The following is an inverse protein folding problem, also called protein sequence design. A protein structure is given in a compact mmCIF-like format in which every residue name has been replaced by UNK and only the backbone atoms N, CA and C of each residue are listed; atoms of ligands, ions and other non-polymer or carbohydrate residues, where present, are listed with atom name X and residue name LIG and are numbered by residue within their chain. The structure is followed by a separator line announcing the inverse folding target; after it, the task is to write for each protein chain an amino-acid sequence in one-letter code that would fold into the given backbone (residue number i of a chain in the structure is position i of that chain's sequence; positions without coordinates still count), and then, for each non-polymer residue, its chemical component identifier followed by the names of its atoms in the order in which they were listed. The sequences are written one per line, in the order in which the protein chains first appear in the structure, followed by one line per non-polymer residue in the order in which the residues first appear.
data_IF_220229767188
#
_entry.id   IF_220229767188
#
_cell.length_a   1.000
_cell.length_b   1.000
_cell.length_c   1.000
_cell.angle_alpha   90.00
_cell.angle_beta   90.00
_cell.angle_gamma   90.00
#
_symmetry.space_group_name_H-M   'P 1'
#
loop_
_entity.id
_entity.type
_entity.pdbx_description
1 polymer ?
#
# COMPACT_ATOMS: atom_id res chain seq x y z
N UNK A 1 -43.09 -22.91 21.65
CA UNK A 1 -42.75 -21.61 20.69
C UNK A 1 -41.92 -20.91 21.15
N UNK A 2 -41.91 -20.10 22.83
CA UNK A 2 -41.34 -18.81 23.01
C UNK A 2 -40.04 -18.88 23.28
N UNK A 3 -39.47 -19.88 23.99
CA UNK A 3 -38.32 -20.93 24.36
C UNK A 3 -37.38 -20.60 22.95
N UNK A 4 -37.81 -21.14 21.54
CA UNK A 4 -36.70 -20.74 20.69
C UNK A 4 -36.99 -19.76 19.84
N UNK A 5 -37.17 -18.70 20.14
CA UNK A 5 -37.44 -17.11 20.20
C UNK A 5 -36.14 -16.95 20.94
N UNK A 6 -36.21 -17.30 22.01
CA UNK A 6 -35.20 -16.50 22.95
C UNK A 6 -33.78 -16.87 22.59
N UNK A 7 -33.55 -18.01 22.38
CA UNK A 7 -32.80 -18.92 21.79
C UNK A 7 -32.40 -18.35 20.70
N UNK A 8 -32.88 -18.08 19.76
CA UNK A 8 -32.34 -17.14 18.24
C UNK A 8 -31.87 -16.13 18.63
N UNK A 9 -32.52 -15.12 19.26
CA UNK A 9 -32.20 -13.77 19.99
C UNK A 9 -31.17 -13.78 20.57
N UNK A 10 -30.54 -14.77 21.60
CA UNK A 10 -29.23 -14.65 22.24
C UNK A 10 -28.18 -15.02 21.47
N UNK A 11 -28.49 -16.22 20.46
CA UNK A 11 -27.42 -16.51 19.43
C UNK A 11 -27.24 -15.23 18.14
N UNK A 12 -28.30 -14.52 17.84
CA UNK A 12 -28.13 -13.36 17.43
C UNK A 12 -27.07 -12.06 18.08
N UNK A 13 -27.47 -11.79 19.48
CA UNK A 13 -26.55 -11.20 19.68
C UNK A 13 -25.49 -11.61 20.40
N UNK A 14 -25.01 -12.77 20.61
CA UNK A 14 -24.06 -13.67 20.44
C UNK A 14 -22.68 -13.40 19.43
N UNK A 15 -23.67 -13.60 18.34
CA UNK A 15 -22.99 -13.22 16.79
C UNK A 15 -22.62 -12.05 16.68
N UNK A 16 -23.16 -10.60 17.07
CA UNK A 16 -22.67 -9.82 17.24
C UNK A 16 -21.84 -9.15 18.27
N UNK A 17 -20.91 -10.07 18.99
CA UNK A 17 -19.63 -9.49 19.79
C UNK A 17 -18.60 -10.37 18.60
N UNK A 18 -18.31 -9.51 18.11
CA UNK A 18 -17.15 -9.55 17.09
C UNK A 18 -15.68 -9.90 17.64
N UNK A 19 -14.73 -10.63 18.16
CA UNK A 19 -13.77 -10.84 18.31
C UNK A 19 -12.93 -9.49 18.27
N UNK A 20 -12.69 -8.51 19.09
CA UNK A 20 -11.97 -7.47 19.43
C UNK A 20 -10.41 -7.49 19.56
N UNK A 21 -9.79 -6.89 18.27
CA UNK A 21 -8.49 -6.74 18.58
C UNK A 21 -7.81 -5.32 18.50
N UNK A 22 -7.41 -4.90 19.33
CA UNK A 22 -6.05 -3.60 19.98
C UNK A 22 -4.73 -3.68 19.63
N UNK A 23 -4.44 -2.38 19.23
CA UNK A 23 -2.89 -2.40 18.75
C UNK A 23 -2.61 -1.81 20.15
N UNK A 24 -1.50 -2.52 20.76
CA UNK A 24 -1.02 -1.95 22.14
C UNK A 24 0.26 -1.21 21.53
N UNK A 25 1.13 -1.27 20.46
CA UNK A 25 2.41 -1.09 20.04
C UNK A 25 2.63 -1.04 18.84
N UNK A 26 3.49 -0.14 18.11
CA UNK A 26 3.58 -0.21 16.60
C UNK A 26 5.46 0.26 16.45
N UNK A 27 6.34 -0.51 16.34
CA UNK A 27 7.51 -0.26 16.34
C UNK A 27 8.02 -0.35 14.72
N UNK A 28 8.67 0.84 13.78
CA UNK A 28 9.53 0.44 13.33
C UNK A 28 10.36 -0.32 12.82
N UNK A 29 10.47 -0.94 12.19
CA UNK A 29 11.91 -2.27 12.27
C UNK A 29 13.18 -2.49 11.55
N UNK A 30 12.71 -2.15 9.94
CA UNK A 30 13.94 -1.86 8.74
C UNK A 30 13.39 -1.22 7.85
N UNK A 31 14.58 -0.33 7.32
CA UNK A 31 14.31 0.16 5.89
C UNK A 31 14.58 -0.29 4.86
N UNK A 32 14.27 -0.64 3.39
CA UNK A 32 15.42 -0.43 2.66
C UNK A 32 15.02 -0.27 1.29
N UNK A 33 15.51 -0.31 0.15
CA UNK A 33 15.64 0.05 -1.13
C UNK A 33 15.23 -0.65 -2.18
N UNK A 34 13.64 -0.59 -2.67
CA UNK A 34 13.41 -1.45 -3.79
C UNK A 34 13.28 -0.78 -5.09
N UNK A 35 13.58 -1.80 -6.22
CA UNK A 35 13.58 -1.46 -7.66
C UNK A 35 12.48 -1.92 -8.09
N UNK A 36 11.99 -1.09 -9.13
CA UNK A 36 10.74 -1.45 -9.89
C UNK A 36 10.60 -1.23 -11.06
N UNK A 37 11.26 -2.62 -12.73
CA UNK A 37 11.49 -1.93 -13.42
C UNK A 37 10.21 -1.72 -14.48
N UNK A 38 10.56 -0.77 -15.19
CA UNK A 38 9.59 -0.34 -16.13
C UNK A 38 9.77 -1.59 -17.66
N UNK A 39 8.46 -2.82 -17.61
CA UNK A 39 8.70 -3.69 -18.26
C UNK A 39 9.49 -3.63 -19.61
N UNK A 40 9.12 -3.97 -20.25
CA UNK A 40 10.09 -3.50 -21.66
C UNK A 40 10.77 -2.42 -22.02
N UNK A 41 12.17 -2.51 -22.42
CA UNK A 41 13.34 -1.81 -22.61
C UNK A 41 12.54 -1.24 -24.26
N UNK A 42 12.95 -0.15 -24.23
CA UNK A 42 12.68 0.82 -25.40
C UNK A 42 14.35 0.70 -26.23
N UNK A 43 14.51 -0.23 -27.88
CA UNK A 43 15.43 -0.40 -28.20
C UNK A 43 15.49 0.08 -29.81
N UNK A 44 16.61 0.18 -29.77
CA UNK A 44 17.14 1.37 -31.39
C UNK A 44 18.00 -0.13 -32.14
N UNK A 45 17.46 -0.66 -33.44
CA UNK A 45 18.29 -1.19 -34.17
C UNK A 45 19.35 -0.65 -34.50
N UNK A 46 20.59 -1.26 -34.17
CA UNK A 46 21.84 -0.64 -34.74
C UNK A 46 21.64 -0.38 -36.67
N UNK A 47 20.95 -0.99 -37.54
CA UNK A 47 20.48 -0.81 -38.74
C UNK A 47 20.06 0.51 -38.99
N UNK A 48 19.28 1.07 -37.98
CA UNK A 48 18.80 2.52 -38.37
C UNK A 48 19.90 3.50 -38.16
N UNK A 49 19.49 4.38 -39.28
CA UNK A 49 20.55 5.70 -39.94
C UNK A 49 20.28 6.61 -38.72
N UNK A 50 18.71 6.73 -37.87
CA UNK A 50 18.52 7.86 -36.77
C UNK A 50 17.62 7.36 -35.52
N UNK A 51 18.11 8.30 -34.55
CA UNK A 51 17.66 8.07 -33.47
C UNK A 51 15.61 7.63 -33.51
N UNK A 52 16.03 6.25 -32.84
CA UNK A 52 14.37 5.98 -32.57
C UNK A 52 13.65 6.70 -31.13
N UNK A 53 12.17 7.15 -32.00
CA UNK A 53 11.57 8.16 -30.95
C UNK A 53 10.53 7.25 -30.48
N UNK A 54 10.69 7.43 -28.74
CA UNK A 54 9.03 7.02 -28.11
C UNK A 54 8.25 8.33 -27.40
N UNK A 55 7.31 8.60 -28.02
CA UNK A 55 6.90 9.54 -27.13
C UNK A 55 6.21 9.88 -25.66
N UNK A 56 5.77 8.75 -26.01
CA UNK A 56 4.69 8.66 -25.09
C UNK A 56 5.40 7.25 -23.76
N UNK A 57 6.32 7.10 -23.70
CA UNK A 57 6.92 6.27 -22.28
C UNK A 57 6.29 6.01 -20.96
N UNK A 58 4.99 5.45 -20.88
CA UNK A 58 4.50 5.64 -19.51
C UNK A 58 5.14 4.60 -18.48
N UNK A 59 4.86 5.01 -17.06
CA UNK A 59 5.44 3.98 -15.73
C UNK A 59 4.63 4.02 -15.13
N UNK A 60 3.68 3.31 -14.58
CA UNK A 60 2.60 3.44 -13.39
C UNK A 60 3.10 2.24 -12.20
N UNK A 61 3.59 2.73 -10.82
CA UNK A 61 3.34 1.69 -9.75
C UNK A 61 2.51 1.90 -8.74
N UNK A 62 2.11 0.79 -8.43
CA UNK A 62 0.92 1.02 -6.59
C UNK A 62 1.56 0.30 -6.06
N UNK A 63 1.86 0.79 -4.62
CA UNK A 63 2.54 0.52 -3.20
C UNK A 63 1.19 0.10 -2.41
N UNK A 64 1.02 -0.64 -1.35
CA UNK A 64 0.28 -0.65 -0.73
C UNK A 64 0.66 -0.92 0.54
N UNK A 65 0.27 -0.84 1.84
CA UNK A 65 0.72 -1.62 2.92
C UNK A 65 0.44 -3.01 2.50
N UNK A 66 1.07 -3.89 2.94
CA UNK A 66 1.28 -5.45 2.90
C UNK A 66 1.59 -5.83 3.98
N UNK A 67 1.01 -7.48 4.26
CA UNK A 67 1.11 -8.04 5.83
C UNK A 67 2.09 -8.86 5.04
N UNK A 68 3.45 -8.94 6.00
CA UNK A 68 4.57 -10.47 5.55
C UNK A 68 3.90 -11.50 6.41
N UNK A 69 3.63 -10.98 7.53
CA UNK A 69 3.26 -12.01 8.68
C UNK A 69 2.11 -11.80 9.09
N UNK A 70 0.68 -12.88 9.74
CA UNK A 70 -0.08 -12.42 10.29
C UNK A 70 -0.86 -11.59 9.70
N UNK A 71 -1.58 -12.36 8.19
CA UNK A 71 -2.72 -11.18 7.72
C UNK A 71 -4.08 -11.35 8.06
N UNK A 72 -4.51 -12.34 8.59
CA UNK A 72 -5.81 -12.25 9.67
C UNK A 72 -5.67 -10.92 10.52
N UNK A 73 -4.77 -11.17 11.57
CA UNK A 73 -4.92 -10.20 12.80
C UNK A 73 -4.48 -8.57 12.00
N UNK A 74 -3.63 -8.51 11.24
CA UNK A 74 -3.63 -7.48 10.20
C UNK A 74 -4.92 -6.28 9.61
N UNK A 75 -5.64 -7.69 8.97
CA UNK A 75 -6.67 -6.74 8.46
C UNK A 75 -7.88 -6.30 9.47
N UNK A 76 -7.89 -7.46 10.81
CA UNK A 76 -8.60 -6.89 11.62
C UNK A 76 -8.48 -5.40 12.02
N UNK A 77 -6.91 -5.50 12.35
CA UNK A 77 -6.15 -3.89 13.12
C UNK A 77 -6.24 -2.76 12.21
N UNK A 78 -6.17 -3.15 10.61
CA UNK A 78 -5.98 -2.22 9.77
C UNK A 78 -6.47 -0.44 9.98
N UNK A 79 -7.54 -0.48 10.38
CA UNK A 79 -7.95 0.43 10.72
C UNK A 79 -7.76 1.19 11.54
N UNK A 80 -6.87 0.41 12.61
CA UNK A 80 -6.75 1.48 13.94
C UNK A 80 -5.10 1.84 13.46
N UNK A 81 -4.50 1.42 12.36
CA UNK A 81 -3.43 1.87 12.05
C UNK A 81 -3.32 3.66 11.18
N UNK A 82 -2.30 4.33 12.04
CA UNK A 82 -2.30 5.63 11.08
C UNK A 82 -2.27 5.65 9.60
N UNK A 83 -3.13 6.33 9.40
CA UNK A 83 -3.23 6.22 7.96
C UNK A 83 -2.36 6.26 7.24
N UNK A 84 -0.86 6.66 7.90
CA UNK A 84 0.19 7.24 7.09
C UNK A 84 0.91 6.06 6.77
N UNK A 85 0.77 4.93 7.27
CA UNK A 85 1.47 3.65 6.72
C UNK A 85 0.44 2.98 6.00
N UNK A 86 -0.61 2.84 6.19
CA UNK A 86 -1.59 2.42 5.53
C UNK A 86 -2.15 2.93 3.68
N UNK A 87 -1.57 4.15 3.50
CA UNK A 87 -1.87 4.92 2.50
C UNK A 87 -1.64 3.96 0.80
N UNK A 88 -2.56 3.73 0.09
CA UNK A 88 -2.19 3.47 -1.27
C UNK A 88 -1.42 4.98 -1.82
N UNK A 89 -0.15 4.19 -2.51
CA UNK A 89 0.94 5.36 -3.18
C UNK A 89 0.75 5.03 -4.79
N UNK A 90 0.19 5.58 -5.62
CA UNK A 90 0.34 5.86 -7.07
C UNK A 90 1.66 6.33 -7.50
N UNK A 91 2.73 5.87 -7.82
CA UNK A 91 4.05 6.49 -8.71
C UNK A 91 3.52 6.65 -10.49
N UNK A 92 3.59 7.73 -10.74
CA UNK A 92 3.31 7.63 -12.13
C UNK A 92 4.04 8.53 -12.98
N UNK A 93 4.91 8.59 -13.90
CA UNK A 93 5.87 8.93 -14.88
C UNK A 93 5.02 8.63 -16.19
N UNK A 94 5.40 9.95 -16.84
CA UNK A 94 5.32 9.87 -18.41
C UNK A 94 6.28 11.10 -18.75
N UNK A 95 6.95 10.00 -20.07
CA UNK A 95 7.93 11.19 -20.62
C UNK A 95 8.61 11.10 -22.45
N UNK A 96 9.16 11.62 -23.48
CA UNK A 96 9.52 11.32 -24.39
C UNK A 96 10.76 10.72 -24.63
N UNK A 97 11.28 9.83 -24.72
CA UNK A 97 12.37 8.95 -24.89
C UNK A 97 12.53 8.75 -25.96
N UNK A 98 14.01 9.55 -26.33
CA UNK A 98 14.51 9.15 -27.34
C UNK A 98 16.34 7.94 -26.99
N UNK A 99 16.43 7.17 -28.27
CA UNK A 99 17.26 6.24 -27.82
C UNK A 99 18.18 5.83 -29.18
N UNK A 100 19.55 5.88 -29.64
CA UNK A 100 20.59 5.45 -30.35
C UNK A 100 20.65 4.33 -30.59
N UNK A 101 20.87 4.34 -32.47
CA UNK A 101 21.00 2.94 -32.71
C UNK A 101 22.26 1.92 -32.21
N UNK A 102 21.43 0.77 -31.93
CA UNK A 102 22.89 -0.25 -30.99
C UNK A 102 22.49 -0.17 -29.46
N UNK A 103 21.69 0.57 -28.85
CA UNK A 103 21.23 0.96 -27.67
C UNK A 103 19.59 0.40 -27.05
N UNK A 104 19.55 0.45 -25.89
CA UNK A 104 18.53 0.35 -25.34
C UNK A 104 18.25 1.29 -24.07
N UNK A 105 17.35 1.80 -23.97
CA UNK A 105 17.00 2.68 -22.70
C UNK A 105 15.71 1.97 -21.63
N UNK A 106 16.17 1.75 -20.71
CA UNK A 106 14.82 1.10 -19.62
C UNK A 106 14.72 2.29 -18.38
N UNK A 107 13.34 2.47 -17.65
CA UNK A 107 13.58 2.94 -16.63
C UNK A 107 13.06 2.37 -15.70
N UNK A 108 13.59 2.34 -14.12
CA UNK A 108 13.50 1.78 -12.97
C UNK A 108 13.02 2.82 -12.11
N UNK A 109 12.07 2.40 -11.16
CA UNK A 109 11.55 3.35 -10.05
C UNK A 109 12.73 2.92 -8.92
N UNK A 110 13.22 3.75 -8.17
CA UNK A 110 13.60 3.20 -6.84
C UNK A 110 12.89 3.95 -5.29
N UNK A 111 12.06 3.23 -4.55
CA UNK A 111 11.83 3.57 -3.28
C UNK A 111 12.26 3.05 -2.24
N UNK A 112 11.26 3.77 -1.31
CA UNK A 112 11.91 3.24 0.13
C UNK A 112 10.70 2.50 0.92
N UNK A 113 11.03 1.09 1.31
CA UNK A 113 10.14 0.27 1.52
C UNK A 113 10.84 0.22 3.22
N UNK A 114 9.40 0.48 3.95
CA UNK A 114 9.69 0.01 5.32
C UNK A 114 8.69 -0.91 6.26
N UNK A 115 9.70 -1.53 7.26
CA UNK A 115 8.82 -2.82 7.68
C UNK A 115 8.32 -2.44 8.95
N UNK A 116 7.13 -2.58 9.71
CA UNK A 116 6.69 -1.98 10.61
C UNK A 116 6.12 -3.46 11.42
N UNK A 117 6.54 -3.11 12.62
CA UNK A 117 5.98 -4.46 13.60
C UNK A 117 4.92 -3.93 14.37
N UNK A 118 3.94 -4.36 14.44
CA UNK A 118 2.74 -4.41 15.05
C UNK A 118 2.57 -5.24 16.03
N UNK A 119 2.38 -4.92 17.53
CA UNK A 119 2.01 -6.15 18.57
C UNK A 119 0.25 -5.48 19.16
N UNK A 120 -0.18 -6.21 19.68
CA UNK A 120 -1.62 -6.31 20.33
C UNK A 120 -1.77 -7.55 21.10
N UNK A 121 -3.63 -7.33 21.46
CA UNK A 121 -3.64 -8.18 21.22
C UNK A 121 -5.23 -8.23 20.82
N UNK A 122 -5.32 -9.59 20.64
CA UNK A 122 -7.15 -10.01 20.56
C UNK A 122 -8.09 -10.65 21.46
N UNK A 123 -9.55 -10.33 22.29
CA UNK A 123 -9.79 -11.15 22.99
C UNK A 123 -10.88 -12.03 22.53
N UNK A 124 -11.57 -12.81 22.98
CA UNK A 124 -12.54 -13.66 22.68
C UNK A 124 -13.65 -12.73 22.61
N UNK A 125 -14.94 -13.10 22.92
CA UNK A 125 -16.62 -12.97 22.72
C UNK A 125 -16.60 -12.85 24.48
N UNK A 126 -15.64 -13.61 25.49
CA UNK A 126 -15.97 -13.22 26.83
C UNK A 126 -14.48 -12.26 26.71
N UNK A 127 -14.78 -10.85 26.85
CA UNK A 127 -13.72 -9.92 27.25
C UNK A 127 -12.43 -10.54 28.23
N UNK A 128 -12.99 -10.51 29.24
CA UNK A 128 -12.58 -11.85 30.52
C UNK A 128 -11.92 -12.98 30.89
N UNK A 129 -11.71 -13.51 29.48
CA UNK A 129 -11.91 -15.42 29.59
C UNK A 129 -10.17 -15.61 28.72
N UNK A 130 -10.24 -15.09 27.40
CA UNK A 130 -9.35 -15.46 26.74
C UNK A 130 -8.73 -14.30 25.66
N UNK A 131 -7.60 -13.23 26.43
CA UNK A 131 -7.20 -12.34 25.49
C UNK A 131 -5.98 -12.91 24.69
N UNK A 132 -5.36 -13.16 23.84
CA UNK A 132 -4.40 -13.66 23.26
C UNK A 132 -3.08 -12.60 22.77
N UNK A 133 -2.35 -12.59 22.43
CA UNK A 133 -0.85 -11.64 22.46
C UNK A 133 -0.79 -11.77 20.71
N UNK A 134 -0.79 -11.58 19.73
CA UNK A 134 -0.55 -11.41 18.55
C UNK A 134 0.06 -10.17 18.14
N UNK A 135 0.99 -10.71 17.21
CA UNK A 135 1.61 -9.66 16.16
C UNK A 135 1.92 -9.71 14.91
N UNK A 136 1.82 -8.88 13.78
CA UNK A 136 1.93 -8.69 12.83
C UNK A 136 2.90 -8.01 12.15
N UNK A 137 3.50 -8.28 10.79
CA UNK A 137 4.44 -7.51 10.48
C UNK A 137 4.31 -7.09 8.77
N UNK A 138 4.28 -5.64 9.18
CA UNK A 138 4.06 -5.27 7.07
C UNK A 138 4.59 -4.32 7.08
N UNK A 139 4.80 -4.30 5.16
CA UNK A 139 5.08 -3.56 4.76
C UNK A 139 4.87 -2.09 4.35
N UNK A 140 5.29 -1.32 4.45
CA UNK A 140 5.16 -0.03 3.57
C UNK A 140 5.92 0.98 2.77
N UNK A 141 5.52 1.56 1.83
CA UNK A 141 6.23 2.57 1.06
C UNK A 141 6.28 4.04 1.49
N UNK A 142 7.49 4.43 1.26
CA UNK A 142 7.37 6.01 1.51
C UNK A 142 6.87 6.76 0.25
N UNK A 143 6.17 8.22 0.26
CA UNK A 143 5.85 8.46 -0.89
C UNK A 143 6.58 9.30 -2.40
N UNK A 144 7.66 9.14 -1.60
CA UNK A 144 9.35 9.87 -2.70
C UNK A 144 9.75 8.65 -3.26
N UNK A 145 10.10 8.59 -4.35
CA UNK A 145 10.94 7.92 -5.18
C UNK A 145 12.06 8.28 -5.94
N UNK A 146 12.98 7.97 -6.28
CA UNK A 146 13.83 7.97 -8.11
C UNK A 146 13.79 7.10 -8.96
N UNK A 147 13.21 7.95 -10.16
CA UNK A 147 13.39 7.24 -11.09
C UNK A 147 14.09 7.81 -12.44
N UNK A 148 14.77 6.26 -12.29
CA UNK A 148 16.30 6.43 -13.52
C UNK A 148 15.72 5.53 -14.51
N UNK A 149 16.73 6.70 -15.50
CA UNK A 149 16.64 5.65 -17.23
C UNK A 149 18.07 5.34 -17.40
N UNK A 150 18.28 3.88 -17.30
CA UNK A 150 19.93 3.75 -17.69
C UNK A 150 19.47 3.37 -19.44
N UNK A 151 20.48 3.72 -19.79
CA UNK A 151 21.04 2.80 -21.20
C UNK A 151 22.19 1.99 -21.03
N UNK A 152 22.41 0.87 -22.41
CA UNK A 152 22.69 0.17 -22.30
C UNK A 152 23.15 -0.36 -24.00
N UNK A 153 24.24 -1.41 -24.17
CA UNK A 153 24.50 -1.42 -25.53
C UNK A 153 23.39 -2.86 -26.09
N UNK A 154 22.95 -2.56 -27.10
CA UNK A 154 21.91 -3.91 -27.70
C UNK A 154 22.93 -4.42 -28.57
N UNK A 155 23.54 -5.48 -28.49
CA UNK A 155 24.33 -6.33 -29.46
C UNK A 155 23.87 -7.16 -29.09
N UNK A 156 23.50 -8.48 -30.98
CA UNK A 156 22.88 -9.21 -31.17
C UNK A 156 21.35 -9.86 -30.59
N UNK A 157 20.59 -9.01 -30.32
CA UNK A 157 19.35 -8.82 -29.25
C UNK A 157 19.21 -9.37 -28.10
N UNK A 158 20.34 -9.32 -27.35
CA UNK A 158 21.04 -9.64 -25.81
C UNK A 158 21.41 -8.51 -25.69
N UNK A 159 20.14 -8.04 -24.11
CA UNK A 159 20.54 -6.77 -23.61
C UNK A 159 21.37 -6.98 -22.83
N UNK A 160 22.91 -6.40 -22.67
CA UNK A 160 24.27 -6.54 -21.64
C UNK A 160 23.97 -5.35 -20.50
N UNK A 161 22.90 -5.97 -19.53
CA UNK A 161 22.63 -4.79 -18.45
C UNK A 161 24.00 -4.36 -16.97
N UNK A 162 25.10 -5.25 -17.50
CA UNK A 162 26.39 -5.18 -16.74
C UNK A 162 27.04 -3.67 -17.04
N UNK A 163 26.58 -3.38 -18.49
CA UNK A 163 27.19 -2.25 -18.64
C UNK A 163 26.08 -0.89 -18.84
N UNK A 164 25.53 -1.14 -18.05
CA UNK A 164 24.49 -0.28 -17.88
C UNK A 164 24.80 1.50 -17.41
N UNK A 165 24.38 2.33 -18.14
CA UNK A 165 24.53 3.90 -17.32
C UNK A 165 23.44 5.06 -17.14
N UNK A 166 23.88 5.56 -15.86
CA UNK A 166 21.99 5.77 -15.99
C UNK A 166 22.56 7.55 -16.89
N UNK A 167 21.53 7.95 -17.35
CA UNK A 167 21.73 8.77 -18.59
C UNK A 167 20.31 10.38 -18.22
N UNK A 168 19.34 9.44 -17.41
CA UNK A 168 18.80 10.48 -16.67
C UNK A 168 17.68 10.27 -14.98
N UNK A 169 17.55 11.08 -14.42
CA UNK A 169 17.16 10.81 -13.24
C UNK A 169 15.11 12.24 -12.81
N UNK A 170 14.66 11.51 -12.10
CA UNK A 170 13.41 12.25 -12.03
C UNK A 170 13.11 11.85 -10.66
N UNK A 171 13.13 13.05 -9.37
CA UNK A 171 12.26 12.79 -8.03
C UNK A 171 10.70 12.91 -8.69
N UNK A 172 10.00 11.74 -7.75
CA UNK A 172 8.94 11.53 -7.65
C UNK A 172 7.71 11.20 -6.52
N UNK A 173 7.24 11.89 -6.69
CA UNK A 173 6.54 11.93 -5.32
C UNK A 173 4.93 10.96 -5.54
N UNK A 174 4.92 10.03 -5.00
CA UNK A 174 3.25 9.52 -5.12
C UNK A 174 2.27 10.44 -5.12
N UNK A 175 0.83 9.80 -5.89
CA UNK A 175 -0.04 10.13 -5.28
C UNK A 175 -0.68 9.56 -4.33
N UNK A 176 -0.54 10.14 -3.32
CA UNK A 176 -1.95 9.48 -2.20
C UNK A 176 -3.28 9.32 -1.97
N UNK A 177 -4.03 8.32 -2.04
CA UNK A 177 -5.07 7.74 -1.70
C UNK A 177 -5.05 7.26 -0.24
N UNK A 178 -5.96 7.04 0.45
CA UNK A 178 -6.92 6.48 1.61
C UNK A 178 -6.99 4.67 1.14
N UNK A 179 -6.44 4.22 2.06
CA UNK A 179 -6.93 2.69 1.79
C UNK A 179 -8.67 2.45 1.88
N UNK A 180 -9.17 2.98 3.05
CA UNK A 180 -10.42 3.09 3.26
C UNK A 180 -10.83 4.31 3.39
N UNK A 181 -11.72 4.14 2.09
CA UNK A 181 -13.24 5.66 1.98
C UNK A 181 -13.52 5.88 3.81
N UNK A 182 -12.98 7.38 3.85
CA UNK A 182 -13.93 7.64 4.97
C UNK A 182 -15.46 7.00 5.63
N UNK A 183 -16.06 6.11 5.92
CA UNK A 183 -17.85 5.93 6.12
C UNK A 183 -18.21 7.68 6.10
N UNK A 184 -18.55 7.99 5.03
CA UNK A 184 -19.49 9.15 4.66
C UNK A 184 -20.21 9.41 5.95
N UNK A 185 -19.54 10.76 6.53
CA UNK A 185 -20.35 10.78 8.04
C UNK A 185 -21.73 11.79 7.53
N UNK A 186 -22.42 10.93 7.69
CA UNK A 186 -24.03 11.46 7.29
C UNK A 186 -23.95 11.66 8.86
N UNK A 187 -23.59 13.33 9.50
CA UNK A 187 -23.95 13.81 10.76
C UNK A 187 -25.28 13.29 10.84
N UNK A 188 -25.86 12.46 11.79
CA UNK A 188 -27.41 12.89 12.06
C UNK A 188 -27.04 13.36 13.05
N UNK A 189 -27.23 14.75 13.14
CA UNK A 189 -27.24 15.58 14.11
C UNK A 189 -28.42 14.81 15.67
N UNK A 190 -27.49 14.64 16.30
CA UNK A 190 -28.54 13.95 17.83
C UNK A 190 -28.51 15.53 19.07
N UNK A 191 -28.99 15.86 18.12
CA UNK A 191 -29.65 17.21 19.11
C UNK A 191 -30.44 16.40 19.85
N UNK A 192 -29.52 16.95 20.94
CA UNK A 192 -30.26 16.86 22.71
C UNK A 192 -31.19 17.65 22.84
N UNK A 193 -32.38 17.13 22.96
CA UNK A 193 -33.56 17.83 23.49
C UNK A 193 -33.59 17.22 25.05
N UNK A 194 -32.71 18.02 25.74
CA UNK A 194 -32.64 18.16 27.30
C UNK A 194 -34.40 18.70 27.42
N UNK A 195 -35.50 17.73 27.46
CA UNK A 195 -36.76 18.30 27.90
C UNK A 195 -36.58 18.35 29.38
N UNK A 196 -36.47 19.03 30.14
CA UNK A 196 -36.43 18.96 31.61
C UNK A 196 -37.69 18.51 31.86
N UNK A 197 -37.94 17.29 32.76
CA UNK A 197 -39.32 16.75 33.98
C UNK A 197 -39.25 17.95 35.14
N UNK A 198 -39.68 18.84 35.14
CA UNK A 198 -40.47 19.29 36.58
C UNK A 198 -41.44 18.53 36.99
N UNK A 199 -40.97 18.55 38.14
CA UNK A 199 -42.03 17.62 39.35
C UNK A 199 -42.43 19.10 39.46
N UNK A 200 -44.22 18.77 39.60
CA UNK A 200 -45.26 19.79 40.39
C UNK A 200 -46.25 18.35 40.88
#
# INVERSE_FOLDING_TARGET
MMTLKICLLILSILSCVLSSCTIESIEPSHSYKVRHHQGIPKCCDIKNSDNCSFPDVDFMHVATATPIFNETYFNEIVRQIDSSYTKKLTFKVSYPLTVKPGTCKAGVLTVTENLVDVYGQCCGIIPYFSCSQKSAYFKHTDPQGTYYIYEYPFINGIGKVADSVIVKFFNITADIQPLFKAPSKQLVNQHHNYAALKFK
#
